data_IF_115565762293
#
_entry.id   IF_115565762293
#
_cell.length_a   1.000
_cell.length_b   1.000
_cell.length_c   1.000
_cell.angle_alpha   90.00
_cell.angle_beta   90.00
_cell.angle_gamma   90.00
#
_symmetry.space_group_name_H-M   'P 1'
#
loop_
_entity.id
_entity.type
_entity.pdbx_description
1 polymer ?
#
# COMPACT_ATOMS: atom_id res chain seq x y z
N UNK A 1 7.89 -17.89 7.12
CA UNK A 1 6.83 -17.50 8.54
C UNK A 1 6.99 -15.94 8.82
N UNK A 2 5.77 -15.87 9.10
CA UNK A 2 5.90 -14.38 9.66
C UNK A 2 6.40 -14.11 10.89
N UNK A 3 7.26 -13.42 11.36
CA UNK A 3 7.64 -12.96 12.69
C UNK A 3 7.21 -12.31 13.55
N UNK A 4 5.34 -12.49 14.38
CA UNK A 4 4.98 -11.75 14.93
C UNK A 4 5.61 -10.63 15.40
N UNK A 5 6.55 -11.04 16.79
CA UNK A 5 7.20 -10.32 17.51
C UNK A 5 7.90 -8.81 17.19
N UNK A 6 8.57 -9.10 15.48
CA UNK A 6 9.12 -8.28 14.59
C UNK A 6 8.21 -7.43 14.40
N UNK A 7 6.96 -7.83 13.78
CA UNK A 7 5.65 -7.33 13.24
C UNK A 7 5.10 -5.73 14.69
N UNK A 8 4.85 -6.93 16.17
CA UNK A 8 4.33 -5.83 16.65
C UNK A 8 5.14 -4.91 16.97
N UNK A 9 6.32 -5.04 16.59
CA UNK A 9 7.38 -3.99 17.63
C UNK A 9 7.77 -2.45 16.22
N UNK A 10 7.41 -2.67 15.16
CA UNK A 10 7.58 -2.38 14.03
C UNK A 10 5.98 -1.33 13.87
N UNK A 11 4.90 -2.19 14.74
CA UNK A 11 3.61 -1.46 14.84
C UNK A 11 4.14 -0.50 15.90
N UNK A 12 4.52 -0.90 16.76
CA UNK A 12 4.42 0.31 17.88
C UNK A 12 5.42 1.31 17.95
N UNK A 13 6.60 1.02 17.15
CA UNK A 13 7.26 2.10 16.46
C UNK A 13 6.55 3.02 15.94
N UNK A 14 5.94 2.66 15.02
CA UNK A 14 5.06 4.09 14.06
C UNK A 14 3.43 4.30 14.79
N UNK A 15 3.11 3.38 15.85
CA UNK A 15 2.28 3.99 17.02
C UNK A 15 3.05 5.22 17.96
N UNK A 16 4.28 5.04 18.62
CA UNK A 16 4.70 5.91 19.30
C UNK A 16 5.02 7.49 18.71
N UNK A 17 5.41 6.85 17.43
CA UNK A 17 5.76 8.07 16.06
C UNK A 17 4.61 8.98 15.60
N UNK A 18 3.80 8.74 16.28
CA UNK A 18 1.98 9.29 15.51
C UNK A 18 1.68 9.85 16.67
N UNK A 19 1.81 9.19 17.93
CA UNK A 19 0.94 9.12 18.94
C UNK A 19 1.06 9.16 20.17
N UNK A 20 3.07 9.11 20.41
CA UNK A 20 3.33 8.78 21.67
C UNK A 20 3.60 9.64 22.68
N UNK A 21 2.60 10.82 22.02
CA UNK A 21 2.78 12.02 23.13
C UNK A 21 0.91 11.92 23.94
N UNK A 22 0.26 11.08 23.39
CA UNK A 22 -1.03 10.91 23.71
C UNK A 22 -1.63 9.02 24.71
N UNK A 23 -2.10 9.81 25.57
CA UNK A 23 -2.57 7.50 26.09
C UNK A 23 -3.46 6.34 25.42
N UNK A 24 -2.46 5.90 25.58
CA UNK A 24 -2.72 4.75 24.27
C UNK A 24 -4.41 4.33 23.84
N UNK A 25 -4.50 4.41 22.67
CA UNK A 25 -5.56 4.01 22.23
C UNK A 25 -5.55 2.52 21.32
N UNK A 26 -6.12 1.31 21.87
CA UNK A 26 -6.19 0.57 21.01
C UNK A 26 -7.20 -0.07 19.25
N UNK A 27 -7.73 1.13 19.06
CA UNK A 27 -7.87 1.20 17.58
C UNK A 27 -6.65 1.16 17.00
N UNK A 28 -6.07 2.85 17.29
CA UNK A 28 -5.10 3.41 16.75
C UNK A 28 -4.18 2.25 16.15
N UNK A 29 -3.61 2.06 17.33
CA UNK A 29 -2.54 0.65 17.20
C UNK A 29 -2.97 -0.33 16.39
N UNK A 30 -4.58 -0.74 16.57
CA UNK A 30 -4.91 -1.97 15.45
C UNK A 30 -4.37 -1.44 14.03
N UNK A 31 -4.80 -0.03 14.15
CA UNK A 31 -4.68 0.28 12.52
C UNK A 31 -3.36 0.63 12.20
N UNK A 32 -2.09 0.72 12.58
CA UNK A 32 -0.61 0.65 13.05
C UNK A 32 -0.78 -0.74 12.20
N UNK A 33 -0.82 -1.38 13.08
CA UNK A 33 -0.95 -2.74 12.78
C UNK A 33 -1.60 -3.40 11.54
N UNK A 34 -2.51 -3.31 10.74
CA UNK A 34 -3.21 -3.19 9.79
C UNK A 34 -2.04 -2.51 8.80
N UNK A 35 -1.91 -1.01 8.99
CA UNK A 35 -0.68 -0.88 7.88
C UNK A 35 0.61 -1.93 7.69
N UNK A 36 1.09 -2.31 8.79
CA UNK A 36 2.24 -3.07 8.91
C UNK A 36 2.41 -4.26 8.47
N UNK A 37 0.83 -4.85 8.81
CA UNK A 37 0.52 -6.22 8.00
C UNK A 37 0.28 -6.31 6.19
N UNK A 38 -0.49 -5.15 6.23
CA UNK A 38 -0.53 -5.06 4.37
C UNK A 38 0.65 -4.68 3.48
N UNK A 39 1.54 -3.59 4.21
CA UNK A 39 3.02 -3.11 3.42
C UNK A 39 3.70 -4.58 3.46
N UNK A 40 4.05 -5.54 4.22
CA UNK A 40 4.51 -7.43 4.60
C UNK A 40 4.12 -8.07 3.36
N UNK A 41 2.28 -8.02 3.41
CA UNK A 41 2.00 -8.95 2.29
C UNK A 41 2.17 -8.54 1.13
N UNK A 42 2.03 -7.17 0.75
CA UNK A 42 2.79 -6.39 -0.51
C UNK A 42 4.03 -6.68 -0.85
N UNK A 43 5.17 -6.45 0.31
CA UNK A 43 6.63 -6.70 0.21
C UNK A 43 7.04 -8.67 -0.41
N UNK A 44 5.94 -9.11 0.51
CA UNK A 44 5.68 -10.63 -0.51
C UNK A 44 5.44 -11.21 -1.49
N UNK A 45 4.72 -10.36 -1.87
CA UNK A 45 3.77 -10.66 -3.37
C UNK A 45 5.12 -9.48 -4.48
N UNK A 46 5.71 -9.02 -3.90
CA UNK A 46 6.84 -8.53 -5.41
C UNK A 46 7.92 -9.40 -4.98
N UNK A 47 7.89 -9.70 -4.17
CA UNK A 47 9.32 -11.26 -4.38
C UNK A 47 9.01 -12.43 -4.97
N UNK A 48 7.94 -12.71 -4.53
CA UNK A 48 6.91 -14.02 -5.31
C UNK A 48 7.02 -13.69 -6.41
N UNK A 49 6.17 -12.55 -7.26
CA UNK A 49 6.26 -12.19 -8.39
C UNK A 49 6.07 -10.71 -8.74
N UNK A 50 7.49 -9.67 -8.70
CA UNK A 50 7.44 -8.52 -9.11
C UNK A 50 6.29 -8.03 -10.09
N UNK A 51 6.16 -8.76 -11.23
CA UNK A 51 5.56 -8.12 -12.10
C UNK A 51 4.29 -8.21 -11.90
N UNK A 52 3.32 -9.63 -11.27
CA UNK A 52 2.09 -9.20 -11.26
C UNK A 52 1.68 -8.52 -9.64
N UNK A 53 2.55 -8.49 -8.93
CA UNK A 53 2.52 -7.11 -7.82
C UNK A 53 2.45 -5.87 -8.34
N UNK A 54 2.91 -5.62 -9.13
CA UNK A 54 3.26 -3.97 -9.61
C UNK A 54 1.86 -3.69 -10.91
N UNK A 55 1.57 -4.83 -11.18
CA UNK A 55 0.08 -4.45 -12.45
C UNK A 55 -0.70 -4.57 -11.45
N UNK A 56 -0.66 -5.45 -10.00
CA UNK A 56 -1.76 -4.73 -9.28
C UNK A 56 -2.22 -3.77 -8.57
N UNK A 57 -1.06 -3.32 -7.65
CA UNK A 57 -0.58 -1.61 -7.77
C UNK A 57 -1.12 -0.60 -8.35
N UNK A 58 -0.52 -0.72 -9.87
CA UNK A 58 -1.23 -0.21 -11.13
C UNK A 58 -2.72 0.17 -11.30
N UNK A 59 -2.91 -1.31 -10.85
CA UNK A 59 -4.69 -1.13 -11.01
C UNK A 59 -5.32 -0.71 -9.74
N UNK A 60 -4.65 -0.64 -8.94
CA UNK A 60 -5.16 -0.10 -7.45
C UNK A 60 -5.18 1.63 -7.85
N UNK A 61 -3.73 1.76 -8.53
CA UNK A 61 -3.94 3.33 -8.90
C UNK A 61 -4.39 4.23 -9.75
N UNK A 62 -5.30 3.02 -10.81
CA UNK A 62 -6.33 3.69 -11.87
C UNK A 62 -7.48 3.57 -11.20
N UNK A 63 -8.28 3.11 -10.10
CA UNK A 63 -9.01 2.93 -9.17
C UNK A 63 -9.42 4.26 -8.71
N UNK A 64 -7.96 4.38 -8.02
CA UNK A 64 -7.92 5.93 -6.79
C UNK A 64 -8.06 7.33 -7.86
N UNK A 65 -7.41 6.97 -8.69
CA UNK A 65 -8.36 7.90 -9.45
C UNK A 65 -9.15 8.45 -10.11
N UNK A 66 -10.40 7.52 -9.73
CA UNK A 66 -11.53 7.13 -10.05
C UNK A 66 -12.16 8.64 -8.96
N UNK A 67 -12.04 8.44 -7.64
CA UNK A 67 -12.15 9.29 -6.59
C UNK A 67 -11.88 10.62 -6.57
N UNK A 68 -11.35 11.15 -7.74
CA UNK A 68 -10.39 12.10 -7.33
C UNK A 68 -11.87 13.47 -7.95
N UNK A 69 -11.30 14.70 -7.56
CA UNK A 69 -12.44 15.80 -7.88
C UNK A 69 -12.46 15.85 -9.50
N UNK A 70 -13.84 16.24 -10.39
CA UNK A 70 -13.44 16.91 -11.32
C UNK A 70 -12.43 17.36 -12.33
N UNK A 71 -12.57 18.87 -11.47
CA UNK A 71 -11.34 19.55 -11.73
C UNK A 71 -9.54 19.11 -12.16
N UNK A 72 -9.75 17.78 -11.59
CA UNK A 72 -7.99 17.31 -12.00
C UNK A 72 -8.14 16.64 -13.54
N UNK A 73 -7.46 16.95 -14.60
CA UNK A 73 -7.36 16.04 -15.49
C UNK A 73 -6.71 14.48 -14.97
N UNK A 74 -7.48 13.45 -15.26
CA UNK A 74 -6.92 12.39 -14.81
C UNK A 74 -6.54 11.49 -16.01
N UNK A 75 -6.93 12.03 -17.33
CA UNK A 75 -6.72 10.71 -18.45
C UNK A 75 -5.47 10.80 -19.09
N UNK A 76 -4.59 11.65 -18.78
CA UNK A 76 -3.34 11.28 -19.13
C UNK A 76 -2.36 10.70 -17.78
N UNK A 77 -2.76 10.93 -16.96
CA UNK A 77 -2.16 9.48 -15.74
C UNK A 77 -2.87 8.52 -16.49
N UNK A 78 -4.02 8.47 -16.37
CA UNK A 78 -4.88 7.01 -16.87
C UNK A 78 -4.18 6.35 -17.93
N UNK A 79 -4.12 6.94 -18.50
CA UNK A 79 -3.02 6.42 -20.26
C UNK A 79 -1.97 6.04 -19.40
N UNK A 80 -1.13 6.66 -19.14
CA UNK A 80 0.08 6.34 -18.25
C UNK A 80 0.07 4.59 -17.86
N UNK A 81 -0.65 4.29 -16.72
CA UNK A 81 -0.98 3.61 -16.13
C UNK A 81 -1.38 2.02 -16.78
N UNK A 82 -2.27 2.61 -17.80
CA UNK A 82 -2.81 1.51 -18.70
C UNK A 82 -1.61 1.05 -19.62
N UNK A 83 -0.62 2.00 -20.15
CA UNK A 83 0.64 1.99 -20.93
C UNK A 83 1.72 0.83 -20.20
N UNK A 84 1.78 0.99 -19.19
CA UNK A 84 2.72 0.59 -18.16
C UNK A 84 2.40 -0.79 -17.68
N UNK A 85 0.58 -1.30 -17.69
CA UNK A 85 0.17 -2.15 -17.50
C UNK A 85 0.43 -3.04 -19.04
N UNK A 86 0.13 -2.49 -19.60
CA UNK A 86 0.50 -3.42 -21.39
C UNK A 86 2.03 -3.74 -21.32
N UNK A 87 2.94 -2.71 -21.18
CA UNK A 87 4.41 -3.27 -21.36
C UNK A 87 4.79 -4.74 -20.41
N UNK A 88 4.13 -4.38 -19.36
CA UNK A 88 4.13 -5.30 -17.81
C UNK A 88 3.85 -6.27 -19.04
N UNK A 89 2.78 -6.66 -19.32
CA UNK A 89 1.76 -7.95 -19.81
C UNK A 89 2.79 -8.64 -21.47
N UNK A 90 3.39 -7.44 -21.73
CA UNK A 90 3.88 -7.84 -22.97
C UNK A 90 5.33 -8.37 -22.57
N UNK A 91 6.56 -8.71 -21.92
CA UNK A 91 7.68 -8.74 -21.33
C UNK A 91 7.34 -10.09 -20.50
#
# INVERSE_FOLDING_TARGET
>A
MFNRSEIMKRAWQDYKARYGNRPFKRSLFTWCLQIVWAELKQAIAYRVNPVAAKIADLRHEAEMLSYKPWRIDIMNRQREIEGQIASLLAA
#
